data_IF_449472613434
#
_entry.id   IF_449472613434
#
_cell.length_a   1.000
_cell.length_b   1.000
_cell.length_c   1.000
_cell.angle_alpha   90.00
_cell.angle_beta   90.00
_cell.angle_gamma   90.00
#
_symmetry.space_group_name_H-M   'P 1'
#
loop_
_entity.id
_entity.type
_entity.pdbx_description
1 polymer ?
#
# COMPACT_ATOMS: atom_id res chain seq x y z
N UNK A 1 28.44 3.33 -7.53
CA UNK A 1 27.35 2.61 -6.54
C UNK A 1 26.06 3.13 -6.66
N UNK A 2 25.24 2.58 -6.24
CA UNK A 2 23.87 2.85 -5.73
C UNK A 2 24.24 3.85 -4.99
N UNK A 3 23.34 4.90 -4.28
CA UNK A 3 22.83 6.09 -3.56
C UNK A 3 22.54 5.18 -2.46
N UNK A 4 22.90 5.58 -1.08
CA UNK A 4 22.75 5.14 -0.02
C UNK A 4 20.77 4.85 0.63
N UNK A 5 20.29 3.91 0.73
CA UNK A 5 18.99 3.96 0.91
C UNK A 5 19.15 5.04 2.37
N UNK A 6 19.81 5.44 3.10
CA UNK A 6 20.15 6.49 4.46
C UNK A 6 19.88 7.55 3.52
N UNK A 7 20.10 8.09 2.60
CA UNK A 7 20.31 9.24 1.92
C UNK A 7 19.00 9.54 1.03
N UNK A 8 18.33 8.43 1.12
CA UNK A 8 16.53 8.92 0.38
C UNK A 8 15.77 8.50 0.88
N UNK A 9 15.59 9.88 2.12
CA UNK A 9 14.75 9.52 3.22
C UNK A 9 13.22 9.74 2.34
N UNK A 10 12.72 9.18 1.56
CA UNK A 10 11.38 8.72 0.74
C UNK A 10 11.18 7.63 0.96
N UNK A 11 12.18 7.13 -0.11
CA UNK A 11 12.44 5.66 -0.39
C UNK A 11 12.95 4.51 1.10
N UNK A 12 13.40 5.38 1.88
CA UNK A 12 13.56 5.01 3.27
C UNK A 12 11.98 4.35 3.53
N UNK A 13 11.09 5.77 4.16
CA UNK A 13 10.07 5.86 4.62
C UNK A 13 8.85 4.34 4.08
N UNK A 14 9.13 4.73 2.75
CA UNK A 14 7.99 3.68 2.14
C UNK A 14 9.29 2.03 2.17
N UNK A 15 10.44 2.20 2.35
CA UNK A 15 10.78 0.64 2.86
C UNK A 15 10.26 0.00 4.38
N UNK A 16 10.46 1.09 5.23
CA UNK A 16 10.02 1.00 6.68
C UNK A 16 8.61 0.70 6.40
N UNK A 17 7.49 1.80 5.99
CA UNK A 17 6.11 1.20 5.78
C UNK A 17 5.91 -0.22 4.87
N UNK A 18 6.24 -0.76 3.95
CA UNK A 18 6.70 -2.12 3.54
C UNK A 18 6.93 -3.02 4.51
N UNK A 19 7.93 -2.92 5.60
CA UNK A 19 8.78 -3.53 6.19
C UNK A 19 7.36 -3.81 7.79
N UNK A 20 7.01 -2.82 8.00
CA UNK A 20 5.97 -3.18 9.34
C UNK A 20 4.62 -3.28 8.31
N UNK A 21 4.56 -3.14 7.17
CA UNK A 21 2.71 -3.15 6.91
C UNK A 21 2.67 -4.77 5.97
N UNK A 22 3.62 -5.47 5.64
CA UNK A 22 3.76 -6.80 5.47
C UNK A 22 3.78 -7.57 6.93
N UNK A 23 4.04 -7.63 8.17
CA UNK A 23 3.67 -8.73 8.91
C UNK A 23 1.94 -8.35 9.32
N UNK A 24 1.88 -7.17 9.72
CA UNK A 24 0.57 -6.56 9.78
C UNK A 24 -0.78 -7.18 8.77
N UNK A 25 -0.63 -6.91 7.66
CA UNK A 25 -1.29 -7.93 6.57
C UNK A 25 -1.48 -9.36 6.90
N UNK A 26 -0.47 -10.13 6.93
CA UNK A 26 -0.94 -11.58 7.42
C UNK A 26 -1.40 -11.38 8.91
N UNK A 27 -0.83 -10.19 9.55
CA UNK A 27 -1.40 -10.98 11.09
C UNK A 27 -3.00 -10.23 11.51
N UNK A 28 -3.59 -9.56 10.29
CA UNK A 28 -4.81 -9.02 10.53
C UNK A 28 -5.50 -8.99 9.10
N UNK A 29 -4.91 -8.22 8.33
CA UNK A 29 -6.26 -8.29 7.01
C UNK A 29 -6.23 -9.45 6.44
N UNK A 30 -5.04 -10.79 6.61
CA UNK A 30 -5.20 -11.64 5.80
C UNK A 30 -6.15 -13.07 6.73
N UNK A 31 -6.73 -12.55 8.25
CA UNK A 31 -7.47 -13.85 8.85
C UNK A 31 -8.39 -14.33 8.21
N UNK A 32 -9.21 -13.35 7.40
CA UNK A 32 -10.43 -13.75 6.96
C UNK A 32 -10.29 -14.96 6.08
N UNK A 33 -9.16 -14.58 5.37
CA UNK A 33 -8.85 -15.74 4.18
C UNK A 33 -8.09 -17.11 4.43
N UNK A 34 -7.73 -17.37 5.85
CA UNK A 34 -7.34 -18.13 6.19
C UNK A 34 -7.97 -19.40 6.83
N UNK A 35 -7.63 -20.71 6.23
CA UNK A 35 -8.34 -21.99 6.81
C UNK A 35 -8.47 -22.06 7.85
N UNK A 36 -9.20 -22.16 8.88
CA UNK A 36 -9.56 -22.35 10.20
C UNK A 36 -8.02 -23.01 10.67
N UNK A 37 -7.81 -24.44 10.21
CA UNK A 37 -6.38 -24.61 11.01
C UNK A 37 -5.15 -24.64 10.77
N UNK A 38 -5.14 -23.34 9.70
CA UNK A 38 -3.89 -22.55 9.94
C UNK A 38 -3.88 -21.02 11.04
N UNK A 39 -4.55 -20.69 11.41
CA UNK A 39 -5.28 -19.65 12.06
C UNK A 39 -4.59 -19.83 13.48
N UNK A 40 -3.53 -19.60 13.92
CA UNK A 40 -2.87 -19.66 15.41
C UNK A 40 -3.91 -18.60 16.31
N UNK A 41 -4.04 -19.10 17.70
CA UNK A 41 -4.72 -18.62 19.24
C UNK A 41 -4.75 -16.94 18.70
N UNK A 42 -3.21 -16.83 18.89
CA UNK A 42 -2.71 -15.69 19.33
C UNK A 42 -2.96 -14.42 17.90
N UNK A 43 -3.26 -14.86 16.63
CA UNK A 43 -4.03 -14.01 15.68
C UNK A 43 -5.57 -13.50 15.68
N UNK A 44 -6.16 -15.15 16.64
CA UNK A 44 -7.60 -14.52 16.71
C UNK A 44 -7.80 -13.39 17.64
N UNK A 45 -7.31 -13.66 18.84
CA UNK A 45 -7.12 -13.09 19.98
C UNK A 45 -6.25 -11.29 19.50
N UNK A 46 -5.90 -11.21 18.78
CA UNK A 46 -5.50 -9.99 17.89
C UNK A 46 -6.80 -9.22 17.41
N UNK A 47 -7.20 -10.11 16.64
CA UNK A 47 -8.77 -9.82 15.81
C UNK A 47 -9.50 -9.42 16.74
N UNK A 48 -9.99 -10.20 17.77
CA UNK A 48 -11.09 -9.85 18.59
C UNK A 48 -10.68 -8.60 19.82
N UNK A 49 -8.87 -8.70 19.97
CA UNK A 49 -9.08 -7.20 20.60
C UNK A 49 -9.40 -5.95 19.59
N UNK A 50 -8.83 -6.13 18.49
CA UNK A 50 -9.06 -5.28 17.13
C UNK A 50 -10.94 -4.87 16.96
N UNK A 51 -11.88 -6.17 17.19
CA UNK A 51 -13.21 -5.86 16.90
C UNK A 51 -13.78 -5.64 17.77
N UNK A 52 -12.88 -5.71 18.97
CA UNK A 52 -13.69 -5.06 20.51
C UNK A 52 -12.73 -3.60 20.48
N UNK A 53 -12.10 -2.70 19.84
CA UNK A 53 -11.74 -1.84 20.54
C UNK A 53 -12.08 -1.16 19.17
N UNK A 54 -12.34 -1.26 17.83
CA UNK A 54 -12.62 -0.92 16.96
C UNK A 54 -14.00 -0.35 16.13
N UNK A 55 -14.63 -1.51 16.93
CA UNK A 55 -16.40 -2.02 16.25
C UNK A 55 -16.27 -1.78 14.43
N UNK A 56 -15.34 -2.32 13.89
CA UNK A 56 -14.85 -2.26 12.16
C UNK A 56 -15.80 -3.31 11.86
N UNK A 57 -16.78 -3.04 11.23
CA UNK A 57 -17.94 -3.55 10.37
C UNK A 57 -17.26 -4.62 9.21
N UNK A 58 -16.39 -4.02 8.76
CA UNK A 58 -15.35 -4.96 7.52
C UNK A 58 -14.59 -6.22 7.79
N UNK A 59 -14.71 -6.23 9.54
CA UNK A 59 -14.03 -7.71 10.09
C UNK A 59 -15.37 -8.12 10.74
N UNK A 60 -16.44 -8.12 11.40
CA UNK A 60 -17.66 -8.31 11.52
C UNK A 60 -18.27 -9.36 10.69
N UNK A 61 -19.07 -8.31 10.09
CA UNK A 61 -19.50 -8.43 8.79
C UNK A 61 -19.32 -8.14 7.52
N UNK A 62 -18.43 -8.88 6.95
CA UNK A 62 -17.36 -9.05 5.65
C UNK A 62 -17.72 -8.87 4.50
N UNK A 63 -18.55 -7.43 3.79
CA UNK A 63 -18.78 -7.77 2.56
C UNK A 63 -18.32 -8.36 1.66
N UNK A 64 -18.91 -8.38 0.70
CA UNK A 64 -18.14 -9.26 -0.81
C UNK A 64 -16.94 -8.28 -1.35
N UNK A 65 -17.55 -7.02 -1.75
CA UNK A 65 -16.63 -6.08 -1.91
C UNK A 65 -15.22 -5.86 -1.54
N UNK A 66 -15.14 -6.26 0.38
CA UNK A 66 -14.08 -6.01 0.59
C UNK A 66 -13.01 -7.45 0.80
N UNK A 67 -13.78 -8.53 0.77
CA UNK A 67 -13.15 -10.11 0.73
C UNK A 67 -12.71 -9.64 -0.69
N UNK A 68 -12.92 -9.38 -1.87
CA UNK A 68 -12.13 -8.91 -3.16
C UNK A 68 -10.71 -7.96 -2.95
N UNK A 69 -10.97 -7.30 -2.11
CA UNK A 69 -10.04 -6.56 -1.53
C UNK A 69 -8.89 -7.20 -0.41
N UNK A 70 -9.00 -7.91 -0.03
CA UNK A 70 -8.06 -8.94 0.73
C UNK A 70 -7.79 -9.91 0.36
N UNK A 71 -7.94 -10.42 -1.18
CA UNK A 71 -7.63 -11.43 -2.48
C UNK A 71 -6.36 -10.55 -2.90
N UNK A 72 -7.32 -8.90 -3.24
CA UNK A 72 -6.11 -8.28 -4.13
C UNK A 72 -4.86 -8.34 -3.15
N UNK A 73 -5.43 -7.78 -1.51
CA UNK A 73 -4.20 -7.68 -0.52
C UNK A 73 -2.92 -8.67 -0.92
N UNK A 74 -3.84 -9.96 -0.49
CA UNK A 74 -2.60 -11.25 -1.01
C UNK A 74 -1.61 -11.30 -2.42
N UNK A 75 -2.96 -11.23 -3.23
CA UNK A 75 -2.03 -11.42 -4.55
C UNK A 75 -1.34 -10.54 -5.28
N UNK A 76 -1.65 -9.48 -4.45
CA UNK A 76 -0.89 -8.45 -5.57
C UNK A 76 -0.39 -7.44 -4.76
N UNK A 77 -0.69 -6.80 -3.41
CA UNK A 77 -0.28 -6.17 -2.46
C UNK A 77 1.11 -6.51 -1.64
N UNK A 78 0.72 -7.70 -1.07
CA UNK A 78 2.11 -8.22 -0.61
C UNK A 78 3.05 -9.04 -1.03
N UNK A 79 2.87 -9.07 -2.11
CA UNK A 79 4.13 -9.42 -3.22
C UNK A 79 4.49 -8.24 -3.91
N UNK A 80 4.30 -7.29 -3.74
CA UNK A 80 4.61 -5.96 -4.36
C UNK A 80 5.48 -5.48 -3.40
N UNK A 81 4.56 -5.81 -1.92
CA UNK A 81 5.50 -5.06 -0.78
C UNK A 81 7.01 -5.66 -0.81
N UNK A 82 6.97 -7.16 -0.92
CA UNK A 82 8.11 -7.57 -0.60
C UNK A 82 9.28 -7.33 -1.63
N UNK A 83 8.47 -7.38 -2.70
CA UNK A 83 9.42 -6.86 -3.95
C UNK A 83 10.15 -5.24 -3.71
N UNK A 84 9.29 -4.48 -3.09
CA UNK A 84 9.25 -3.07 -3.00
C UNK A 84 10.99 -2.57 -2.17
N UNK A 85 10.69 -3.70 -0.82
CA UNK A 85 11.43 -3.98 -0.13
C UNK A 85 13.28 -4.12 -0.55
N UNK A 86 13.31 -5.42 -1.55
CA UNK A 86 14.40 -5.16 -2.43
C UNK A 86 14.52 -4.00 -3.35
N UNK A 87 13.93 -3.79 -4.52
CA UNK A 87 13.76 -2.44 -5.35
C UNK A 87 13.82 -1.17 -4.59
N UNK A 88 13.50 -0.50 -3.88
CA UNK A 88 14.19 0.53 -2.76
C UNK A 88 15.30 0.42 -2.40
N UNK A 89 15.84 -0.74 -1.41
CA UNK A 89 16.97 -1.28 -1.24
C UNK A 89 18.34 -0.17 -2.09
N UNK A 90 17.97 -1.53 -3.77
CA UNK A 90 18.84 -1.12 -4.48
C UNK A 90 19.26 0.12 -5.65
N UNK A 91 18.00 0.54 -5.08
CA UNK A 91 17.38 2.42 -6.09
C UNK A 91 16.85 1.41 -7.44
N UNK A 92 16.26 1.02 -7.76
CA UNK A 92 15.72 0.10 -9.05
C UNK A 92 15.10 1.25 -9.83
N UNK A 93 15.82 1.08 -10.95
CA UNK A 93 14.87 2.34 -11.63
C UNK A 93 13.41 2.00 -12.12
N UNK A 94 13.08 0.40 -12.05
CA UNK A 94 11.80 -0.03 -11.90
C UNK A 94 10.64 0.37 -10.84
N UNK A 95 11.25 0.76 -9.38
CA UNK A 95 10.40 1.07 -8.67
C UNK A 95 9.30 2.19 -8.95
N UNK A 96 9.40 3.17 -9.62
CA UNK A 96 8.30 4.22 -10.15
C UNK A 96 6.92 3.09 -10.97
N UNK A 97 7.76 2.29 -11.85
CA UNK A 97 6.63 1.57 -12.71
C UNK A 97 5.80 0.58 -11.49
N UNK A 98 6.58 0.12 -10.92
CA UNK A 98 5.87 -0.98 -10.11
C UNK A 98 4.77 -0.28 -8.79
N UNK A 99 5.40 0.48 -8.44
CA UNK A 99 4.92 1.04 -7.25
C UNK A 99 3.82 2.42 -7.02
N UNK A 100 3.78 2.83 -8.50
CA UNK A 100 2.54 3.48 -9.04
C UNK A 100 1.20 3.08 -9.03
N UNK A 101 1.17 1.89 -9.84
CA UNK A 101 0.27 1.27 -9.96
C UNK A 101 -0.33 0.53 -8.42
N UNK A 102 0.48 0.20 -7.48
CA UNK A 102 0.03 -0.40 -5.95
C UNK A 102 -0.49 0.97 -5.19
N UNK A 103 0.49 1.92 -5.19
CA UNK A 103 -0.04 3.15 -4.80
C UNK A 103 -1.48 3.17 -5.20
N UNK A 104 -1.77 3.75 -6.49
CA UNK A 104 -3.38 4.15 -6.82
C UNK A 104 -4.26 2.60 -5.83
N UNK A 105 -4.11 1.56 -6.46
CA UNK A 105 -5.05 0.27 -5.60
C UNK A 105 -5.01 0.89 -4.33
N UNK A 106 -3.80 0.84 -3.06
CA UNK A 106 -4.00 1.21 -1.96
C UNK A 106 -4.91 2.50 -1.57
N UNK A 107 -4.15 3.39 -2.43
CA UNK A 107 -5.21 4.66 -2.14
C UNK A 107 -6.78 4.43 -2.92
N UNK A 108 -7.63 3.79 -3.81
CA UNK A 108 -8.67 3.41 -3.90
C UNK A 108 -9.12 2.72 -2.66
N UNK A 109 -8.89 1.18 -2.45
CA UNK A 109 -9.51 0.67 -1.50
C UNK A 109 -9.56 1.21 -0.55
N UNK A 110 -8.53 2.09 0.51
CA UNK A 110 -8.99 2.63 1.55
C UNK A 110 -9.70 3.76 1.49
N UNK A 111 -9.53 4.41 0.15
CA UNK A 111 -11.15 5.29 -0.04
C UNK A 111 -12.49 5.04 0.16
N UNK A 112 -12.49 4.04 -0.55
CA UNK A 112 -13.57 3.10 -0.54
C UNK A 112 -14.07 2.57 0.97
N UNK A 113 -13.18 2.06 1.77
CA UNK A 113 -13.19 1.53 2.99
C UNK A 113 -13.35 3.31 4.05
N UNK A 114 -13.17 3.99 3.80
CA UNK A 114 -13.31 5.81 4.34
C UNK A 114 -14.29 5.97 4.12
N UNK A 115 -15.06 6.26 2.83
CA UNK A 115 -16.59 6.20 2.02
C UNK A 115 -17.52 5.72 2.94
N UNK A 116 -17.27 4.61 3.13
CA UNK A 116 -18.65 3.20 3.59
C UNK A 116 -18.28 3.39 5.19
N UNK A 117 -17.15 2.97 5.95
CA UNK A 117 -17.48 3.28 7.83
C UNK A 117 -18.53 4.22 8.27
N UNK A 118 -18.20 5.63 7.25
CA UNK A 118 -19.10 6.29 7.57
C UNK A 118 -20.96 6.40 8.13
N UNK A 119 -21.15 5.09 7.23
CA UNK A 119 -22.47 4.48 7.79
C UNK A 119 -22.79 3.09 8.33
N UNK A 120 -21.59 3.11 8.94
CA UNK A 120 -21.77 1.88 9.93
C UNK A 120 -22.62 2.02 10.99
N UNK A 121 -23.63 1.24 11.91
CA UNK A 121 -23.90 1.92 12.94
C UNK A 121 -24.01 1.95 14.62
N UNK A 122 -22.50 2.68 14.20
CA UNK A 122 -21.51 2.65 15.91
C UNK A 122 -21.25 4.18 16.13
N UNK A 123 -20.50 4.32 17.29
CA UNK A 123 -20.59 5.48 18.05
C UNK A 123 -19.68 6.42 17.09
N UNK A 124 -19.98 7.85 17.07
CA UNK A 124 -18.86 8.97 16.41
C UNK A 124 -17.48 8.64 16.54
N UNK A 125 -17.02 8.34 18.55
CA UNK A 125 -15.89 7.76 18.75
C UNK A 125 -15.16 6.61 18.06
N UNK A 126 -15.87 5.41 17.54
CA UNK A 126 -15.71 4.58 17.09
C UNK A 126 -15.00 4.77 15.73
N UNK A 127 -16.16 5.73 14.74
CA UNK A 127 -15.52 6.70 13.39
C UNK A 127 -14.65 7.16 13.36
N UNK A 128 -14.46 8.22 14.49
CA UNK A 128 -12.77 8.94 15.06
C UNK A 128 -11.60 8.03 14.64
N UNK A 129 -12.06 6.68 15.56
CA UNK A 129 -11.08 6.08 16.13
C UNK A 129 -10.85 5.17 14.83
N UNK A 130 -11.33 4.85 14.00
CA UNK A 130 -11.02 4.12 12.24
C UNK A 130 -10.63 5.27 11.55
N UNK A 131 -11.24 6.48 11.24
CA UNK A 131 -10.34 7.52 10.49
C UNK A 131 -9.27 7.54 11.15
N UNK A 132 -8.30 7.56 12.55
CA UNK A 132 -7.01 7.97 12.52
C UNK A 132 -6.05 6.49 12.26
N UNK A 133 -7.23 5.12 12.06
CA UNK A 133 -6.97 4.22 11.83
C UNK A 133 -6.53 3.58 9.70
N UNK A 134 -7.07 4.16 9.41
CA UNK A 134 -7.50 4.81 7.60
C UNK A 134 -6.39 5.39 7.13
N UNK A 135 -6.83 6.40 7.73
CA UNK A 135 -6.17 8.00 7.13
C UNK A 135 -4.62 7.84 6.99
N UNK A 136 -4.06 7.80 7.88
CA UNK A 136 -2.30 7.11 7.78
C UNK A 136 -2.36 6.87 6.02
N UNK A 137 -2.94 5.41 5.98
CA UNK A 137 -2.82 4.31 5.16
C UNK A 137 -2.86 5.46 3.70
N UNK A 138 -4.35 6.06 3.64
CA UNK A 138 -4.62 6.83 2.37
C UNK A 138 -3.42 8.18 2.44
N UNK A 139 -3.14 8.71 3.03
CA UNK A 139 -1.77 9.91 3.15
C UNK A 139 -0.85 9.44 2.45
N UNK A 140 0.00 8.00 2.91
CA UNK A 140 1.10 7.50 2.19
C UNK A 140 0.60 6.98 0.70
N UNK A 141 -0.62 6.28 0.70
CA UNK A 141 -0.60 6.39 -0.56
C UNK A 141 -1.08 7.27 -1.68
N UNK A 142 -1.95 8.76 -1.28
CA UNK A 142 -1.97 9.29 -1.76
C UNK A 142 -0.23 9.80 -2.24
N UNK A 143 0.28 10.25 -1.49
CA UNK A 143 2.41 10.73 -1.26
C UNK A 143 2.62 10.00 -2.02
N UNK A 144 2.55 8.54 -1.96
CA UNK A 144 3.36 7.67 -2.59
C UNK A 144 3.08 7.44 -4.32
N UNK A 145 1.80 7.66 -4.84
CA UNK A 145 1.24 7.71 -5.62
C UNK A 145 2.02 8.96 -6.88
N UNK A 146 1.69 10.24 -6.17
CA UNK A 146 2.30 11.67 -6.76
C UNK A 146 3.68 11.05 -6.61
N UNK A 147 4.41 11.11 -6.05
CA UNK A 147 5.77 10.85 -6.08
C UNK A 147 6.59 9.71 -7.09
N UNK A 148 5.66 8.62 -7.74
CA UNK A 148 6.24 7.55 -8.34
C UNK A 148 5.55 8.34 -9.71
N UNK A 149 4.18 8.39 -9.78
CA UNK A 149 4.14 9.30 -11.49
C UNK A 149 4.97 10.49 -11.55
N UNK A 150 5.28 11.63 -10.44
CA UNK A 150 6.57 12.17 -11.24
C UNK A 150 8.08 11.75 -11.43
N UNK A 151 7.72 10.66 -10.42
CA UNK A 151 9.47 10.01 -11.22
C UNK A 151 9.66 9.23 -12.17
N UNK A 152 8.40 8.36 -12.46
CA UNK A 152 8.31 8.16 -13.89
C UNK A 152 8.11 9.43 -14.82
N UNK A 153 7.08 10.25 -15.03
CA UNK A 153 7.05 11.23 -15.70
C UNK A 153 8.81 11.92 -15.90
N UNK A 154 9.61 12.06 -15.03
CA UNK A 154 11.01 12.52 -15.33
C UNK A 154 11.50 11.51 -16.13
N UNK A 155 11.75 10.21 -15.76
CA UNK A 155 12.11 9.07 -17.11
C UNK A 155 12.00 9.46 -18.49
N UNK A 156 10.46 9.54 -18.56
CA UNK A 156 10.26 9.04 -20.05
C UNK A 156 10.60 10.95 -20.68
N UNK A 157 10.43 11.57 -20.09
CA UNK A 157 10.97 12.95 -20.55
C UNK A 157 12.29 13.18 -20.90
N UNK A 158 13.29 12.70 -20.64
CA UNK A 158 14.66 12.39 -20.67
C UNK A 158 14.67 11.55 -21.39
N UNK A 159 13.76 10.78 -21.53
CA UNK A 159 14.36 9.53 -22.43
C UNK A 159 13.98 10.13 -24.20
N UNK A 160 12.58 10.68 -24.23
CA UNK A 160 12.34 12.09 -25.19
C UNK A 160 13.28 12.73 -25.56
N UNK A 161 14.03 13.97 -24.72
CA UNK A 161 14.73 14.29 -24.82
C UNK A 161 16.09 13.84 -25.47
N UNK A 162 16.82 12.72 -25.00
CA UNK A 162 17.79 11.99 -25.58
C UNK A 162 17.48 11.34 -26.94
N UNK A 163 16.65 11.00 -27.21
CA UNK A 163 15.73 10.50 -28.43
C UNK A 163 15.99 11.89 -30.01
N UNK A 164 15.36 12.85 -29.32
CA UNK A 164 15.47 13.97 -30.44
C UNK A 164 17.16 14.41 -30.75
N UNK A 165 17.53 14.36 -29.51
CA UNK A 165 19.51 14.75 -29.89
C UNK A 165 19.78 13.85 -30.62
N UNK A 166 19.31 12.44 -30.73
CA UNK A 166 20.72 11.38 -31.19
C UNK A 166 19.57 11.57 -32.99
N UNK A 167 18.83 11.77 -32.99
CA UNK A 167 18.01 12.20 -34.49
C UNK A 167 18.89 13.59 -35.14
N UNK A 168 18.72 14.32 -34.36
CA UNK A 168 19.68 15.59 -34.75
C UNK A 168 20.67 15.55 -35.22
N UNK A 169 21.51 14.23 -34.55
CA UNK A 169 23.21 14.21 -34.77
C UNK A 169 23.53 13.36 -35.84
N UNK A 170 22.28 12.62 -36.34
CA UNK A 170 22.21 11.79 -37.87
C UNK A 170 21.61 12.50 -38.80
N UNK A 171 21.28 13.73 -38.90
CA UNK A 171 21.10 14.61 -39.97
C UNK A 171 22.22 15.31 -40.43
N UNK A 172 23.21 15.74 -39.30
CA UNK A 172 24.44 16.53 -39.51
C UNK A 172 25.34 15.45 -40.25
#
# INVERSE_FOLDING_TARGET
>A
MATSIFSRKRDLAYMVYFALGIPIAFAMDLQPIYPPHLLPEILVSLKDFYVRNYNDQFYINTPNFFRVFLWIEFVYQVPVMIWGLGGLYRNSPKVPLILLPFAVKVFLTTLTCMLEFPNFPIPLEKKISLTTLYGPYLAVSAFMMIDMYLRLKKVIDNQVFVQQQTVVKKLL
#
